data_IF_687047708856
#
_entry.id   IF_687047708856
#
_cell.length_a   1.000
_cell.length_b   1.000
_cell.length_c   1.000
_cell.angle_alpha   90.00
_cell.angle_beta   90.00
_cell.angle_gamma   90.00
#
_symmetry.space_group_name_H-M   'P 1'
#
loop_
_entity.id
_entity.type
_entity.pdbx_description
1 polymer ?
#
# COMPACT_ATOMS: atom_id res chain seq x y z
N UNK A 1 42.24 -2.17 -42.25
CA UNK A 1 41.94 -3.04 -42.36
C UNK A 1 41.55 -3.37 -40.94
N UNK A 2 40.10 -2.98 -40.46
CA UNK A 2 39.80 -3.22 -39.40
C UNK A 2 40.11 -4.93 -38.25
N UNK A 3 40.68 -4.19 -37.32
CA UNK A 3 41.12 -5.29 -35.85
C UNK A 3 39.97 -5.47 -35.81
N UNK A 4 38.87 -6.41 -36.34
CA UNK A 4 37.86 -6.76 -35.59
C UNK A 4 38.73 -7.69 -34.41
N UNK A 5 38.28 -7.15 -33.27
CA UNK A 5 38.59 -7.48 -31.98
C UNK A 5 37.89 -8.86 -31.92
N UNK A 6 37.95 -9.97 -32.29
CA UNK A 6 37.75 -11.24 -32.46
C UNK A 6 37.47 -11.51 -30.56
N UNK A 7 36.32 -10.96 -30.22
CA UNK A 7 36.05 -11.26 -28.50
C UNK A 7 36.06 -13.09 -28.62
N UNK A 8 37.29 -12.98 -28.09
CA UNK A 8 37.11 -14.81 -27.60
C UNK A 8 36.27 -15.01 -27.35
N UNK A 9 35.51 -16.30 -27.12
CA UNK A 9 34.74 -17.26 -26.98
C UNK A 9 34.73 -17.29 -25.45
N UNK A 10 35.66 -17.22 -24.72
CA UNK A 10 36.29 -17.75 -23.50
C UNK A 10 35.93 -16.20 -22.49
N UNK A 11 35.40 -15.35 -23.17
CA UNK A 11 34.78 -14.01 -22.20
C UNK A 11 33.30 -14.27 -21.77
N UNK A 12 32.99 -14.98 -23.33
CA UNK A 12 31.37 -15.67 -23.00
C UNK A 12 30.94 -16.68 -22.13
N UNK A 13 31.95 -17.68 -21.93
CA UNK A 13 31.58 -18.85 -20.95
C UNK A 13 31.40 -18.19 -19.71
N UNK A 14 31.92 -17.23 -19.28
CA UNK A 14 32.22 -16.55 -17.80
C UNK A 14 30.50 -16.07 -16.63
N UNK A 15 29.82 -16.37 -16.91
CA UNK A 15 28.15 -15.73 -16.67
C UNK A 15 28.37 -17.53 -15.82
N UNK A 16 29.04 -16.46 -14.44
CA UNK A 16 28.42 -17.72 -13.38
C UNK A 16 27.30 -18.15 -12.90
N UNK A 17 26.65 -19.51 -12.89
CA UNK A 17 25.47 -19.68 -12.31
C UNK A 17 24.80 -18.86 -11.50
N UNK A 18 25.70 -18.47 -10.33
CA UNK A 18 25.56 -17.67 -9.27
C UNK A 18 24.86 -16.16 -9.71
N UNK A 19 25.69 -15.77 -10.49
CA UNK A 19 25.77 -14.17 -11.23
C UNK A 19 23.74 -14.34 -12.31
N UNK A 20 23.52 -15.71 -12.77
CA UNK A 20 22.72 -15.65 -13.35
C UNK A 20 21.40 -15.39 -12.23
N UNK A 21 21.30 -16.11 -11.55
CA UNK A 21 20.34 -16.42 -10.50
C UNK A 21 20.25 -15.21 -10.11
N UNK A 22 21.28 -14.39 -9.79
CA UNK A 22 21.47 -13.20 -8.87
C UNK A 22 20.79 -12.22 -9.68
N UNK A 23 20.47 -12.24 -11.45
CA UNK A 23 19.76 -11.14 -11.93
C UNK A 23 18.71 -11.57 -11.92
N UNK A 24 18.28 -12.86 -12.16
CA UNK A 24 16.89 -13.30 -11.96
C UNK A 24 16.21 -12.96 -10.48
N UNK A 25 16.32 -13.45 -9.46
CA UNK A 25 16.36 -12.66 -8.55
C UNK A 25 16.37 -10.85 -8.36
N UNK A 26 17.23 -10.17 -8.87
CA UNK A 26 16.84 -9.00 -9.26
C UNK A 26 15.66 -8.54 -9.97
N UNK A 27 15.42 -8.78 -10.92
CA UNK A 27 14.14 -9.57 -12.02
C UNK A 27 13.02 -9.24 -11.28
N UNK A 28 13.11 -10.37 -11.17
CA UNK A 28 11.79 -11.13 -9.93
C UNK A 28 11.63 -9.64 -9.00
N UNK A 29 12.42 -9.18 -8.19
CA UNK A 29 11.83 -8.16 -7.31
C UNK A 29 11.38 -6.95 -7.61
N UNK A 30 12.40 -6.33 -8.78
CA UNK A 30 12.02 -5.26 -9.39
C UNK A 30 10.37 -5.25 -10.41
N UNK A 31 9.91 -6.81 -10.90
CA UNK A 31 8.45 -6.73 -11.34
C UNK A 31 7.64 -7.08 -9.70
N UNK A 32 7.83 -7.76 -8.67
CA UNK A 32 7.08 -7.34 -7.14
C UNK A 32 6.91 -5.84 -7.05
N UNK A 33 7.96 -4.95 -7.06
CA UNK A 33 7.93 -3.59 -6.88
C UNK A 33 6.61 -3.21 -7.63
N UNK A 34 6.91 -3.46 -9.17
CA UNK A 34 6.47 -2.38 -10.30
C UNK A 34 4.68 -3.20 -10.11
N UNK A 35 4.26 -4.14 -9.43
CA UNK A 35 3.27 -4.75 -9.26
C UNK A 35 2.74 -4.16 -8.23
N UNK A 36 3.33 -4.27 -7.33
CA UNK A 36 2.83 -3.49 -5.94
C UNK A 36 2.70 -1.92 -6.30
N UNK A 37 3.76 -1.65 -6.65
CA UNK A 37 3.31 0.44 -7.07
C UNK A 37 2.00 0.53 -8.27
N UNK A 38 1.55 -0.39 -8.98
CA UNK A 38 0.43 -0.54 -10.33
C UNK A 38 -0.77 -0.65 -9.02
N UNK A 39 -0.65 -1.67 -7.91
CA UNK A 39 -2.13 -2.00 -7.07
C UNK A 39 -2.11 -1.05 -6.50
N UNK A 40 -1.27 0.06 -5.66
CA UNK A 40 -1.05 1.15 -4.62
C UNK A 40 -2.49 2.02 -5.58
N UNK A 41 -1.67 2.72 -7.35
CA UNK A 41 -1.91 3.70 -8.06
C UNK A 41 -3.48 3.26 -7.92
N UNK A 42 -3.78 1.87 -8.31
CA UNK A 42 -5.39 1.22 -8.31
C UNK A 42 -6.20 1.57 -7.91
N UNK A 43 -5.47 1.17 -6.37
CA UNK A 43 -6.78 1.81 -4.94
C UNK A 43 -6.98 3.27 -4.36
N UNK A 44 -6.37 4.23 -5.46
CA UNK A 44 -6.39 5.30 -5.68
C UNK A 44 -5.66 6.03 -4.28
N UNK A 45 -4.95 5.28 -3.41
CA UNK A 45 -3.94 5.81 -2.80
C UNK A 45 -2.56 6.13 -3.47
N UNK A 46 -2.68 7.76 -4.14
CA UNK A 46 -1.62 8.55 -4.75
C UNK A 46 -0.80 8.94 -3.21
N UNK A 47 0.35 8.02 -2.98
CA UNK A 47 0.79 8.05 -1.46
C UNK A 47 1.63 9.74 -1.58
N UNK A 48 0.47 10.85 -2.02
CA UNK A 48 1.18 12.09 -1.76
C UNK A 48 1.64 12.55 -0.71
N UNK A 49 3.01 12.34 -0.58
CA UNK A 49 3.97 12.74 0.31
C UNK A 49 4.20 14.19 0.97
N UNK A 50 3.19 14.97 0.04
CA UNK A 50 3.49 16.49 0.26
C UNK A 50 1.97 17.40 0.92
N UNK A 51 1.68 16.29 1.99
CA UNK A 51 0.35 17.23 2.81
C UNK A 51 0.79 16.37 4.23
N UNK A 52 0.24 17.09 5.06
CA UNK A 52 -0.49 16.32 6.27
C UNK A 52 -1.66 16.43 6.63
N UNK A 53 -2.07 15.51 5.25
CA UNK A 53 -3.76 14.65 5.39
C UNK A 53 -3.99 13.70 5.38
N UNK A 54 -4.57 13.40 6.31
CA UNK A 54 -5.13 12.22 6.58
C UNK A 54 -5.73 11.27 5.63
N UNK A 55 -5.06 10.42 5.47
CA UNK A 55 -5.76 9.36 4.15
C UNK A 55 -7.46 9.41 4.74
N UNK A 56 -7.68 10.50 3.27
CA UNK A 56 -8.95 10.80 3.18
C UNK A 56 -10.11 9.82 3.07
N UNK A 57 -10.42 9.15 4.08
CA UNK A 57 -11.90 8.87 4.59
C UNK A 57 -12.77 9.65 5.20
N UNK A 58 -13.62 10.11 4.34
CA UNK A 58 -14.91 11.08 5.00
C UNK A 58 -15.88 10.12 5.96
N UNK A 59 -15.57 10.56 7.22
CA UNK A 59 -16.33 9.78 8.29
C UNK A 59 -17.20 10.28 8.29
N UNK A 60 -17.30 11.67 7.76
CA UNK A 60 -18.94 12.57 7.93
C UNK A 60 -19.75 11.88 6.98
N UNK A 61 -19.81 10.81 6.34
CA UNK A 61 -20.60 10.29 5.02
C UNK A 61 -21.06 9.03 6.26
N UNK A 62 -19.93 8.48 7.17
CA UNK A 62 -20.22 7.11 7.35
C UNK A 62 -21.55 7.24 8.35
N UNK A 63 -22.41 6.82 8.19
CA UNK A 63 -23.47 6.12 9.25
C UNK A 63 -23.72 5.39 10.21
N UNK A 64 -23.70 5.20 11.21
CA UNK A 64 -23.83 4.11 12.36
C UNK A 64 -25.52 3.44 12.13
N UNK A 65 -25.62 2.34 12.03
CA UNK A 65 -27.21 1.49 11.61
C UNK A 65 -27.62 1.94 13.38
N UNK A 66 -27.11 1.75 14.39
CA UNK A 66 -27.44 1.16 15.57
C UNK A 66 -28.09 2.74 16.42
N UNK A 67 -27.51 4.12 16.12
CA UNK A 67 -27.72 4.77 16.63
C UNK A 67 -27.97 6.42 15.71
N UNK A 68 -28.08 5.76 14.13
CA UNK A 68 -28.18 6.72 13.49
C UNK A 68 -27.17 8.10 13.09
N UNK A 69 -26.14 8.32 13.87
CA UNK A 69 -25.22 9.17 14.35
C UNK A 69 -23.90 8.88 13.12
N UNK A 70 -24.00 10.24 12.74
CA UNK A 70 -23.02 10.26 11.67
C UNK A 70 -21.29 10.19 12.34
N UNK A 71 -20.02 9.86 11.38
CA UNK A 71 -19.04 10.36 12.21
C UNK A 71 -17.70 9.07 12.62
N UNK A 72 -18.96 8.37 12.65
CA UNK A 72 -18.29 6.94 13.86
C UNK A 72 -18.58 5.37 12.94
N UNK A 73 -17.74 4.24 13.20
CA UNK A 73 -17.76 3.13 13.05
C UNK A 73 -19.03 2.33 14.17
N UNK A 74 -19.60 1.22 13.65
CA UNK A 74 -20.58 0.81 14.36
C UNK A 74 -19.79 -0.28 15.56
N UNK A 75 -18.56 -0.54 15.24
CA UNK A 75 -17.90 -1.09 16.18
C UNK A 75 -17.09 0.07 17.33
N UNK A 76 -16.77 1.33 17.07
CA UNK A 76 -17.18 2.00 18.17
C UNK A 76 -18.19 2.47 18.81
N UNK A 77 -19.59 2.47 19.08
CA UNK A 77 -20.36 2.28 19.53
C UNK A 77 -20.56 1.44 20.35
N UNK A 78 -20.16 1.83 21.89
CA UNK A 78 -20.31 1.49 22.55
C UNK A 78 -21.92 2.17 23.35
N UNK A 79 -22.95 0.70 23.80
CA UNK A 79 -23.99 1.69 24.31
C UNK A 79 -23.70 2.24 25.58
N UNK A 80 -24.86 3.49 25.30
CA UNK A 80 -24.61 4.64 26.47
C UNK A 80 -24.44 3.63 27.46
N UNK A 81 -23.65 3.41 28.79
CA UNK A 81 -24.01 3.12 30.05
C UNK A 81 -25.11 4.02 30.27
N UNK A 82 -26.07 2.82 30.42
CA UNK A 82 -27.30 3.62 31.17
C UNK A 82 -27.49 3.94 31.99
N UNK A 83 -27.26 5.41 32.47
CA UNK A 83 -27.49 6.75 33.09
C UNK A 83 -28.68 6.52 33.24
N UNK A 84 -29.86 6.23 33.67
CA UNK A 84 -30.61 5.73 34.35
C UNK A 84 -30.24 6.92 35.78
N UNK A 85 -30.32 7.89 36.15
CA UNK A 85 -31.15 8.38 36.68
C UNK A 85 -30.71 10.02 37.20
N UNK A 86 -31.92 10.77 37.17
CA UNK A 86 -32.21 12.01 37.91
C UNK A 86 -31.76 12.76 36.98
N UNK A 87 -32.11 14.35 36.58
CA UNK A 87 -33.11 15.06 37.00
C UNK A 87 -34.18 15.38 36.32
N UNK A 88 -35.28 15.14 37.23
CA UNK A 88 -36.90 15.44 37.22
C UNK A 88 -36.51 16.77 36.50
N UNK A 89 -37.25 17.51 35.37
CA UNK A 89 -38.30 19.03 35.27
C UNK A 89 -37.95 19.99 35.93
N UNK A 90 -37.66 21.20 35.20
CA UNK A 90 -38.33 22.25 35.03
C UNK A 90 -38.06 22.73 33.96
#
# INVERSE_FOLDING_TARGET
>A
QSNNSQLDNDDLKQINADDLKEMDLKWQMVMLTMRSMRFLQRIGRNLGANGTTSIGFDMSKVKCYKFHRRGHFAKECRSPKDTRNKDTQS
#
